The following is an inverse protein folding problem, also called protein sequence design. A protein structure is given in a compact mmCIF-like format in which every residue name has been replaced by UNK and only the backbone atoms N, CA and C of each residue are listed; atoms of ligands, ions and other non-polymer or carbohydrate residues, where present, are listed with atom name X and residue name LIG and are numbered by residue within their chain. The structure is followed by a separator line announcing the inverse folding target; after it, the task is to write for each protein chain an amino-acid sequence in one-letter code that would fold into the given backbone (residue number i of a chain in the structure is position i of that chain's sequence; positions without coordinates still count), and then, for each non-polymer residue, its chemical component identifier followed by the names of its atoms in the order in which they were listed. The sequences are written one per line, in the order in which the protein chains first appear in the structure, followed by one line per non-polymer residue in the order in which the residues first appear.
data_IF_048794964417
#
_entry.id   IF_048794964417
#
_cell.length_a   1.000
_cell.length_b   1.000
_cell.length_c   1.000
_cell.angle_alpha   90.00
_cell.angle_beta   90.00
_cell.angle_gamma   90.00
#
_symmetry.space_group_name_H-M   'P 1'
#
loop_
_entity.id
_entity.type
_entity.pdbx_description
1 polymer ?
#
# COMPACT_ATOMS: atom_id res chain seq x y z
N UNK A 1 -17.46 17.71 -4.87
CA UNK A 1 -17.14 16.78 -3.93
C UNK A 1 -18.02 15.41 -4.26
N UNK A 2 -17.40 14.68 -5.07
CA UNK A 2 -18.54 13.47 -5.08
C UNK A 2 -18.61 12.65 -3.79
N UNK A 3 -19.64 12.57 -2.96
CA UNK A 3 -19.57 11.72 -1.74
C UNK A 3 -20.22 10.48 -1.95
N UNK A 4 -19.69 9.17 -0.82
CA UNK A 4 -20.52 8.16 -1.24
C UNK A 4 -21.71 8.55 0.00
N UNK A 5 -22.52 7.63 -0.57
CA UNK A 5 -23.95 7.42 0.38
C UNK A 5 -22.98 6.27 1.14
N UNK A 6 -23.48 6.00 2.74
CA UNK A 6 -22.86 4.74 3.20
C UNK A 6 -22.69 3.21 2.96
N UNK A 7 -23.90 3.19 2.29
CA UNK A 7 -24.33 1.74 1.48
C UNK A 7 -22.99 1.89 -0.24
N UNK A 8 -23.16 2.89 -0.47
CA UNK A 8 -21.93 2.74 -1.54
C UNK A 8 -20.09 2.80 -0.81
N UNK A 9 -20.06 3.40 0.17
CA UNK A 9 -18.99 3.44 0.69
C UNK A 9 -18.47 1.53 1.27
N UNK A 10 -19.95 0.98 1.81
CA UNK A 10 -19.06 -0.34 2.36
C UNK A 10 -18.92 -0.93 0.98
N UNK A 11 -19.78 -0.76 -0.04
CA UNK A 11 -19.69 -2.13 -1.11
C UNK A 11 -18.04 -1.35 -1.77
N UNK A 12 -17.51 -0.32 -1.84
CA UNK A 12 -16.58 0.44 -2.44
C UNK A 12 -15.35 -0.50 -1.64
N UNK A 13 -15.75 -0.23 -0.05
CA UNK A 13 -14.60 -0.89 0.47
C UNK A 13 -14.41 -2.59 0.39
N UNK A 14 -15.73 -3.05 0.10
CA UNK A 14 -16.11 -4.76 0.10
C UNK A 14 -15.08 -5.09 -1.27
N UNK A 15 -15.47 -4.28 -2.22
CA UNK A 15 -14.13 -3.68 -2.90
C UNK A 15 -13.13 -4.35 -3.19
N UNK A 16 -12.61 -2.84 -2.61
CA UNK A 16 -11.13 -3.37 -2.77
C UNK A 16 -10.92 -4.73 -1.52
N UNK A 17 -11.27 -5.05 -0.02
CA UNK A 17 -10.63 -5.86 0.34
C UNK A 17 -10.60 -7.03 -0.33
N UNK A 18 -11.85 -7.48 -1.09
CA UNK A 18 -11.59 -8.73 -2.28
C UNK A 18 -10.76 -8.47 -2.84
N UNK A 19 -10.31 -7.44 -3.66
CA UNK A 19 -9.04 -7.16 -4.52
C UNK A 19 -8.04 -7.25 -3.90
N UNK A 20 -7.38 -6.73 -2.43
CA UNK A 20 -6.42 -6.38 -1.57
C UNK A 20 -6.01 -8.29 -1.45
N UNK A 21 -6.89 -8.96 -0.61
CA UNK A 21 -7.30 -10.34 0.03
C UNK A 21 -6.84 -11.53 -1.39
N UNK A 22 -7.38 -11.40 -1.95
CA UNK A 22 -7.78 -12.34 -3.36
C UNK A 22 -7.36 -12.34 -4.26
N UNK A 23 -6.70 -10.93 -5.15
CA UNK A 23 -6.04 -10.57 -5.92
C UNK A 23 -6.98 -10.63 -7.14
N UNK A 24 -8.58 -10.26 -7.03
CA UNK A 24 -9.46 -10.44 -8.15
C UNK A 24 -10.35 -9.33 -7.60
N UNK A 25 -11.15 -8.57 -8.21
CA UNK A 25 -12.74 -7.86 -7.75
C UNK A 25 -13.74 -8.99 -7.63
N UNK A 26 -14.69 -8.66 -6.85
CA UNK A 26 -16.13 -9.74 -6.39
C UNK A 26 -16.89 -9.55 -8.07
N UNK A 27 -17.70 -10.61 -8.44
CA UNK A 27 -18.55 -10.56 -9.18
C UNK A 27 -19.51 -9.91 -8.51
N UNK A 28 -20.52 -9.49 -9.41
CA UNK A 28 -21.79 -8.76 -8.94
C UNK A 28 -22.67 -9.89 -8.00
N UNK A 29 -22.89 -10.91 -8.44
CA UNK A 29 -23.31 -11.99 -7.69
C UNK A 29 -22.62 -12.46 -5.67
N UNK A 30 -21.44 -12.15 -5.89
CA UNK A 30 -20.84 -12.12 -4.81
C UNK A 30 -21.14 -10.71 -3.86
N UNK A 31 -20.89 -9.78 -4.08
CA UNK A 31 -21.19 -8.44 -3.72
C UNK A 31 -23.19 -8.75 -3.26
N UNK A 32 -24.26 -9.52 -4.04
CA UNK A 32 -25.24 -9.38 -3.69
C UNK A 32 -25.07 -10.00 -2.59
N UNK A 33 -25.22 -11.32 -2.42
CA UNK A 33 -25.08 -12.27 -1.45
C UNK A 33 -24.28 -12.10 -0.18
N UNK A 34 -23.36 -11.08 -0.36
CA UNK A 34 -22.78 -10.63 0.99
C UNK A 34 -23.48 -9.63 1.15
N UNK A 35 -23.75 -8.66 1.03
CA UNK A 35 -25.10 -7.57 1.35
C UNK A 35 -26.35 -7.65 1.81
N UNK A 36 -26.70 -8.90 1.22
CA UNK A 36 -28.37 -9.57 1.28
C UNK A 36 -29.37 -9.30 0.34
N UNK A 37 -28.53 -8.74 -0.59
CA UNK A 37 -29.71 -7.95 -1.79
C UNK A 37 -30.57 -8.67 -2.07
N UNK A 38 -31.91 -8.43 -2.33
CA UNK A 38 -33.20 -9.35 -2.99
C UNK A 38 -32.59 -9.80 -4.70
N UNK A 39 -32.02 -9.01 -5.54
CA UNK A 39 -31.36 -9.22 -6.44
C UNK A 39 -30.01 -9.04 -7.06
N UNK A 40 -29.35 -9.35 -8.23
CA UNK A 40 -28.14 -8.84 -8.75
C UNK A 40 -28.19 -7.30 -9.22
N UNK A 41 -29.66 -6.99 -9.46
CA UNK A 41 -29.75 -5.87 -9.75
C UNK A 41 -29.39 -4.93 -9.11
N UNK A 42 -29.37 -4.92 -7.75
CA UNK A 42 -29.64 -4.09 -6.93
C UNK A 42 -28.12 -3.54 -6.51
N UNK A 43 -27.51 -4.65 -7.01
CA UNK A 43 -25.78 -4.87 -6.85
C UNK A 43 -25.33 -3.77 -7.75
N UNK A 44 -26.11 -3.73 -9.16
CA UNK A 44 -25.43 -3.37 -10.09
C UNK A 44 -25.88 -1.75 -10.37
N UNK A 45 -27.31 -1.37 -10.05
CA UNK A 45 -27.05 0.19 -9.26
C UNK A 45 -26.14 0.84 -8.21
N UNK A 46 -26.00 -0.09 -7.57
CA UNK A 46 -24.84 0.32 -6.51
C UNK A 46 -23.60 0.63 -7.62
N UNK A 47 -23.04 -0.39 -8.23
CA UNK A 47 -21.98 -0.24 -9.11
C UNK A 47 -21.81 0.92 -10.10
N UNK A 48 -23.06 0.89 -10.62
CA UNK A 48 -23.17 2.30 -11.59
C UNK A 48 -23.21 3.56 -11.17
N UNK A 49 -23.33 3.63 -9.61
CA UNK A 49 -23.26 4.47 -9.16
C UNK A 49 -21.99 5.23 -8.63
N UNK A 50 -21.35 4.06 -8.61
CA UNK A 50 -19.81 4.37 -7.99
C UNK A 50 -18.90 4.24 -9.13
N UNK A 51 -19.23 3.77 -10.39
CA UNK A 51 -18.92 4.32 -11.67
C UNK A 51 -19.13 5.60 -12.08
N UNK A 52 -20.06 5.59 -11.98
CA UNK A 52 -20.54 7.52 -12.59
C UNK A 52 -20.33 8.49 -11.51
N UNK A 53 -19.70 8.22 -10.08
CA UNK A 53 -19.20 9.02 -9.25
C UNK A 53 -17.61 9.41 -9.19
N UNK A 54 -16.64 7.85 -10.08
CA UNK A 54 -15.42 8.19 -10.59
C UNK A 54 -14.50 7.41 -9.59
N UNK A 55 -15.05 6.18 -8.74
CA UNK A 55 -14.65 5.16 -7.64
C UNK A 55 -14.37 3.60 -8.58
N UNK A 56 -14.97 3.51 -9.27
CA UNK A 56 -14.88 2.90 -9.95
C UNK A 56 -15.21 2.72 -11.42
N UNK A 57 -14.50 1.53 -12.64
CA UNK A 57 -14.47 1.25 -13.35
C UNK A 57 -15.13 -0.06 -14.03
N UNK A 58 -16.25 -0.48 -14.73
CA UNK A 58 -16.82 -1.56 -15.19
C UNK A 58 -16.97 -1.75 -16.66
N UNK A 59 -16.04 -2.85 -16.81
CA UNK A 59 -15.78 -3.84 -18.05
C UNK A 59 -16.63 -4.60 -18.07
N UNK A 60 -17.19 -4.39 -19.63
CA UNK A 60 -18.67 -5.33 -20.28
C UNK A 60 -17.73 -6.67 -20.81
N UNK A 61 -18.60 -7.72 -20.82
CA UNK A 61 -18.85 -8.92 -20.96
C UNK A 61 -17.55 -9.52 -19.90
N UNK A 62 -17.45 -9.18 -18.76
CA UNK A 62 -16.75 -10.38 -17.72
C UNK A 62 -17.55 -9.97 -16.40
N UNK A 63 -17.29 -11.04 -15.86
CA UNK A 63 -18.02 -11.36 -14.27
C UNK A 63 -17.54 -10.70 -13.52
N UNK A 64 -15.99 -10.72 -13.88
CA UNK A 64 -14.87 -9.50 -12.66
C UNK A 64 -14.53 -8.69 -13.54
N UNK A 65 -15.19 -7.59 -13.93
CA UNK A 65 -14.67 -6.62 -14.96
C UNK A 65 -15.00 -5.34 -13.72
N UNK A 66 -14.56 -4.93 -12.74
CA UNK A 66 -14.67 -4.26 -11.86
C UNK A 66 -13.26 -3.81 -11.17
N UNK A 67 -12.70 -2.67 -11.54
CA UNK A 67 -11.48 -2.22 -11.91
C UNK A 67 -11.57 -0.74 -10.55
N UNK A 68 -10.98 -0.30 -9.98
CA UNK A 68 -11.01 0.60 -8.94
C UNK A 68 -10.88 2.03 -10.06
N UNK A 69 -11.67 3.00 -10.33
CA UNK A 69 -10.86 4.02 -10.70
C UNK A 69 -10.09 4.93 -10.33
N UNK A 70 -9.84 5.15 -8.84
CA UNK A 70 -9.29 6.35 -8.15
C UNK A 70 -8.37 5.28 -7.03
N UNK A 71 -7.90 4.58 -8.03
CA UNK A 71 -6.42 3.71 -7.50
C UNK A 71 -5.75 4.46 -8.78
N UNK A 72 -5.39 5.85 -8.85
CA UNK A 72 -4.94 6.85 -9.36
C UNK A 72 -4.01 7.24 -8.46
N UNK A 73 -4.32 6.80 -7.07
CA UNK A 73 -3.71 6.36 -5.89
C UNK A 73 -2.75 4.97 -5.85
N UNK A 74 -2.26 4.42 -7.07
CA UNK A 74 -1.21 3.65 -6.92
C UNK A 74 -0.07 3.59 -5.83
N UNK A 75 0.38 2.78 -5.55
CA UNK A 75 1.51 2.57 -4.74
C UNK A 75 2.00 3.46 -4.58
N UNK A 76 2.54 4.57 -3.25
CA UNK A 76 3.22 5.47 -4.10
C UNK A 76 5.07 5.29 -3.65
N UNK A 77 5.37 5.39 -4.34
CA UNK A 77 6.96 5.12 -4.57
C UNK A 77 7.43 6.39 -3.34
N UNK A 78 8.02 6.43 -2.11
CA UNK A 78 8.86 7.72 -1.86
C UNK A 78 10.07 7.56 -1.95
N UNK A 79 10.34 8.67 -2.39
CA UNK A 79 11.82 9.43 -2.53
C UNK A 79 12.80 9.89 -1.48
N UNK A 80 12.95 11.03 -1.43
CA UNK A 80 13.48 12.16 -0.40
C UNK A 80 12.25 12.34 0.32
N UNK A 81 12.58 12.27 1.74
CA UNK A 81 11.41 12.99 2.68
C UNK A 81 12.30 14.28 3.24
N UNK A 82 11.07 14.83 2.91
CA UNK A 82 11.26 15.96 3.74
C UNK A 82 11.46 16.29 5.18
N UNK A 83 12.68 17.48 6.15
CA UNK A 83 12.50 17.20 7.64
C UNK A 83 11.22 18.06 8.00
N UNK A 84 10.89 17.59 8.98
CA UNK A 84 9.58 18.21 9.40
C UNK A 84 8.05 17.27 8.67
N UNK A 85 8.13 16.47 7.80
CA UNK A 85 6.85 16.29 6.84
C UNK A 85 6.80 15.06 6.99
N UNK A 86 5.71 14.41 7.44
CA UNK A 86 5.16 13.28 7.03
C UNK A 86 5.86 12.21 6.04
N UNK A 87 6.24 11.06 6.11
CA UNK A 87 6.57 10.16 4.96
C UNK A 87 5.95 10.19 3.82
N UNK A 88 4.48 9.58 4.10
CA UNK A 88 3.75 9.72 3.17
C UNK A 88 3.00 11.40 2.67
N UNK A 89 3.33 12.08 3.12
CA UNK A 89 2.83 13.37 2.15
C UNK A 89 3.48 13.49 0.78
N UNK A 90 2.36 13.89 0.53
CA UNK A 90 2.77 14.27 -1.28
C UNK A 90 3.95 14.88 -1.64
N UNK A 91 4.51 15.55 -1.15
CA UNK A 91 5.64 15.98 -1.64
C UNK A 91 6.72 15.24 -1.05
N UNK A 92 6.53 13.52 -0.77
CA UNK A 92 7.71 13.33 -0.85
C UNK A 92 7.29 11.87 -1.93
N UNK A 93 6.41 12.25 -2.31
CA UNK A 93 5.89 10.94 -3.30
C UNK A 93 6.59 11.79 -4.84
N UNK A 94 7.24 10.52 -5.47
CA UNK A 94 8.01 10.59 -6.59
C UNK A 94 6.86 10.60 -7.40
N UNK A 95 6.52 9.10 -7.83
CA UNK A 95 5.28 8.76 -8.65
C UNK A 95 4.38 7.61 -7.38
N UNK A 96 3.22 7.25 -8.58
CA UNK A 96 2.47 6.14 -7.95
C UNK A 96 2.83 4.99 -9.07
N UNK A 97 2.79 3.57 -8.59
CA UNK A 97 3.02 2.49 -9.92
C UNK A 97 1.40 2.01 -9.69
N UNK A 98 0.88 1.77 -10.57
CA UNK A 98 -0.67 0.57 -9.92
C UNK A 98 -0.31 -0.87 -9.29
N UNK A 99 -1.04 -1.05 -8.39
CA UNK A 99 -0.56 -2.13 -7.84
C UNK A 99 -0.50 -3.83 -8.46
N UNK A 100 0.89 -4.35 -8.51
CA UNK A 100 0.36 -5.52 -9.40
C UNK A 100 -0.46 -6.85 -8.34
N UNK A 101 -1.25 -8.02 -8.64
CA UNK A 101 -2.07 -8.64 -8.20
C UNK A 101 -0.77 -9.67 -7.15
N UNK A 102 0.45 -10.04 -7.49
CA UNK A 102 1.56 -10.90 -7.15
C UNK A 102 2.87 -10.10 -5.94
N UNK A 103 2.67 -8.86 -6.44
CA UNK A 103 4.03 -8.35 -5.99
C UNK A 103 3.73 -7.21 -4.63
N UNK A 104 2.63 -7.04 -4.99
CA UNK A 104 1.85 -5.68 -4.02
C UNK A 104 1.54 -6.21 -3.20
N UNK A 105 1.01 -7.70 -2.94
CA UNK A 105 0.33 -7.82 -1.94
C UNK A 105 0.90 -7.47 -0.15
N UNK A 106 0.00 -6.51 0.27
CA UNK A 106 0.67 -6.23 1.61
C UNK A 106 1.78 -5.01 1.57
N UNK A 107 1.82 -4.33 0.41
CA UNK A 107 3.05 -3.05 0.56
C UNK A 107 2.12 -1.86 0.26
N UNK A 108 2.55 -1.01 1.31
CA UNK A 108 1.71 0.24 1.70
C UNK A 108 2.36 1.24 0.56
N UNK A 109 4.01 1.30 0.32
CA UNK A 109 4.48 2.08 -0.51
C UNK A 109 5.82 1.63 -0.89
N UNK A 110 6.25 2.03 -1.54
CA UNK A 110 8.28 1.60 -2.24
C UNK A 110 8.53 2.75 -1.61
N UNK A 111 9.83 2.25 -0.83
CA UNK A 111 11.04 3.69 -0.66
C UNK A 111 12.10 3.32 -1.70
N UNK A 112 12.13 4.41 -2.26
CA UNK A 112 14.16 4.45 -2.86
C UNK A 112 15.47 4.63 -2.38
N UNK A 113 15.64 3.76 -1.80
CA UNK A 113 17.14 3.45 -1.09
C UNK A 113 17.62 4.63 -1.56
N UNK A 114 18.76 5.63 -0.48
CA UNK A 114 20.03 6.25 -0.17
C UNK A 114 20.97 5.75 -0.38
N UNK A 115 21.83 5.53 -0.88
CA UNK A 115 23.09 4.96 -0.22
C UNK A 115 23.74 4.13 -0.07
N UNK A 116 24.57 3.63 0.53
CA UNK A 116 24.84 2.04 0.30
C UNK A 116 25.28 1.29 1.89
N UNK A 117 24.19 1.75 2.72
CA UNK A 117 24.47 1.04 4.18
C UNK A 117 23.93 0.02 4.17
N UNK A 118 23.50 -0.67 3.35
CA UNK A 118 22.99 -2.31 3.34
C UNK A 118 23.35 -3.10 2.31
N UNK A 119 24.58 -2.70 1.93
CA UNK A 119 25.00 -3.60 0.50
C UNK A 119 25.19 -4.90 0.73
N UNK A 120 25.27 -5.57 2.39
CA UNK A 120 25.98 -6.46 2.53
C UNK A 120 24.35 -7.44 2.23
N UNK A 121 23.48 -6.76 2.53
CA UNK A 121 22.28 -7.58 2.27
C UNK A 121 21.45 -7.95 1.03
N UNK A 122 22.39 -7.42 -0.15
CA UNK A 122 21.60 -6.80 -1.45
C UNK A 122 20.95 -5.86 -1.91
N UNK A 123 20.72 -4.85 -0.85
CA UNK A 123 20.16 -3.79 -1.23
C UNK A 123 21.35 -2.29 -1.28
N UNK A 124 20.75 -1.82 -2.74
CA UNK A 124 21.74 -0.76 -3.03
C UNK A 124 20.89 0.45 -3.35
N UNK A 125 22.44 1.46 -3.51
CA UNK A 125 21.67 2.85 -3.83
C UNK A 125 20.92 3.13 -5.24
N UNK A 126 19.77 3.68 -5.14
CA UNK A 126 18.04 4.02 -5.77
C UNK A 126 17.61 2.56 -5.97
N UNK A 127 17.82 1.35 -5.28
CA UNK A 127 16.61 0.40 -5.20
C UNK A 127 15.00 0.82 -4.67
N UNK A 128 14.31 0.00 -5.57
CA UNK A 128 13.34 0.11 -4.70
C UNK A 128 12.68 -0.72 -3.46
N UNK A 129 12.41 -0.63 -2.65
CA UNK A 129 12.27 -1.28 -1.53
C UNK A 129 10.49 -1.49 -0.85
N UNK A 130 10.27 -2.65 -1.22
CA UNK A 130 8.16 -2.52 -1.15
C UNK A 130 8.66 -2.79 0.61
N UNK A 131 7.55 -1.77 1.39
CA UNK A 131 7.39 -1.60 2.73
C UNK A 131 5.78 -1.60 3.02
N UNK A 132 6.08 -2.51 3.87
CA UNK A 132 4.85 -2.89 5.05
C UNK A 132 4.83 -2.29 6.48
N UNK A 133 3.72 -1.65 6.55
CA UNK A 133 3.26 -0.96 8.06
C UNK A 133 3.22 -2.09 9.31
N UNK A 134 2.64 -2.83 9.23
CA UNK A 134 2.13 -3.48 10.06
C UNK A 134 2.39 -4.73 10.03
N UNK A 135 3.54 -5.43 9.80
CA UNK A 135 4.54 -6.50 10.29
C UNK A 135 4.67 -6.34 11.40
N UNK A 136 5.00 -7.31 11.86
CA UNK A 136 5.58 -7.91 13.68
C UNK A 136 6.81 -8.07 13.52
N UNK A 137 7.49 -6.63 13.49
CA UNK A 137 8.96 -6.24 13.67
C UNK A 137 10.03 -7.07 14.60
N UNK A 138 10.87 -7.73 13.83
CA UNK A 138 11.81 -8.98 15.31
C UNK A 138 12.85 -8.64 14.89
N UNK A 139 13.85 -8.96 15.80
CA UNK A 139 15.21 -9.28 16.03
C UNK A 139 15.88 -9.24 14.55
N UNK A 140 17.11 -9.11 13.98
CA UNK A 140 16.88 -9.63 12.54
C UNK A 140 16.56 -8.78 11.39
N UNK A 141 14.99 -8.10 11.21
CA UNK A 141 14.32 -7.64 10.48
C UNK A 141 14.82 -6.48 9.88
N UNK A 142 14.93 -5.98 8.27
CA UNK A 142 15.31 -5.30 7.55
C UNK A 142 13.93 -4.01 8.12
N UNK A 143 14.09 -2.73 8.34
CA UNK A 143 13.31 -1.66 9.19
C UNK A 143 13.77 -0.53 8.61
N UNK A 144 12.70 0.72 8.38
CA UNK A 144 12.70 1.56 7.90
C UNK A 144 12.49 2.47 9.11
N UNK A 145 13.33 3.54 9.73
CA UNK A 145 13.33 3.93 11.05
C UNK A 145 13.27 5.50 10.52
N UNK A 146 12.71 6.25 11.24
CA UNK A 146 12.88 7.59 11.37
C UNK A 146 13.75 8.15 12.48
N UNK A 147 14.88 8.91 12.32
CA UNK A 147 15.46 9.44 13.56
C UNK A 147 15.79 10.93 13.04
N UNK A 148 14.60 11.55 14.61
CA UNK A 148 15.00 12.85 13.78
C UNK A 148 14.10 13.53 12.68
N UNK A 149 14.69 13.62 11.33
CA UNK A 149 14.34 14.27 10.40
C UNK A 149 14.66 13.72 9.26
N UNK A 150 15.16 12.47 9.67
CA UNK A 150 16.00 11.31 8.55
C UNK A 150 15.51 10.03 8.45
N UNK A 151 15.12 9.41 7.73
CA UNK A 151 14.64 7.94 6.98
C UNK A 151 15.90 7.05 6.86
N UNK A 152 16.07 5.95 7.42
CA UNK A 152 16.64 5.09 7.07
C UNK A 152 16.24 3.92 6.92
N UNK A 153 17.60 3.03 6.31
CA UNK A 153 17.01 1.70 6.10
C UNK A 153 17.91 0.46 6.99
N UNK A 154 17.87 -0.09 7.61
CA UNK A 154 18.81 -0.46 8.98
C UNK A 154 18.17 -1.93 9.04
N UNK A 155 19.10 -3.17 9.90
CA UNK A 155 18.23 -4.13 10.22
C UNK A 155 18.48 -3.93 11.82
N UNK A 156 17.20 -4.26 12.25
CA UNK A 156 17.01 -4.29 13.85
C UNK A 156 17.85 -5.45 14.65
N UNK A 157 19.06 -4.79 15.20
CA UNK A 157 19.83 -6.02 15.73
C UNK A 157 19.26 -6.27 17.10
N UNK A 158 18.67 -5.30 17.89
CA UNK A 158 18.30 -5.16 19.16
C UNK A 158 16.75 -3.95 19.48
N UNK A 159 16.15 -4.67 20.02
CA UNK A 159 14.94 -4.08 20.56
C UNK A 159 14.55 -4.03 21.67
N UNK A 160 14.78 -3.76 22.86
CA UNK A 160 13.63 -3.72 24.17
C UNK A 160 13.16 -2.66 24.77
N UNK A 161 12.56 -2.46 26.20
CA UNK A 161 11.60 -1.35 26.20
C UNK A 161 12.46 0.13 26.47
N UNK A 162 13.75 0.52 26.62
CA UNK A 162 14.32 1.57 26.42
C UNK A 162 15.70 1.84 25.47
N UNK A 163 15.50 0.62 24.55
CA UNK A 163 16.99 1.08 23.61
C UNK A 163 16.14 -0.07 22.25
N UNK A 164 16.71 0.73 21.81
CA UNK A 164 16.59 -0.37 20.18
C UNK A 164 18.01 0.29 19.56
N UNK A 165 18.70 -0.77 18.72
CA UNK A 165 19.67 -0.90 18.27
C UNK A 165 19.39 -0.85 16.55
N UNK A 166 19.91 -0.22 15.47
CA UNK A 166 20.03 -0.54 14.31
C UNK A 166 21.19 -0.81 13.66
N UNK A 167 21.52 -1.50 13.02
CA UNK A 167 22.44 -1.89 12.41
C UNK A 167 22.49 -1.91 10.91
N UNK A 168 23.72 -1.01 10.31
CA UNK A 168 23.97 -1.36 8.96
C UNK A 168 24.64 -2.32 8.48
N UNK A 169 24.42 -3.11 7.34
CA UNK A 169 25.01 -4.03 6.66
C UNK A 169 25.87 -3.76 5.94
N UNK A 170 27.35 -2.95 6.17
CA UNK A 170 28.10 -2.53 5.69
C UNK A 170 29.15 -2.06 6.55
N UNK A 171 30.25 -2.84 6.67
CA UNK A 171 31.13 -2.19 7.84
C UNK A 171 31.45 -1.04 7.63
N UNK A 172 31.28 -0.22 7.22
CA UNK A 172 32.39 1.03 7.00
C UNK A 172 31.02 2.34 7.46
N UNK A 173 29.68 1.40 8.16
CA UNK A 173 29.30 2.55 9.27
C UNK A 173 29.06 1.80 10.54
N UNK A 174 28.90 2.48 11.76
CA UNK A 174 27.95 2.31 12.97
C UNK A 174 27.03 2.06 13.23
N UNK A 175 26.92 1.04 14.44
CA UNK A 175 25.15 0.82 14.91
C UNK A 175 24.45 2.12 14.95
N UNK A 176 23.53 2.30 15.24
CA UNK A 176 22.73 3.45 15.29
C UNK A 176 21.89 3.17 17.09
#
# INVERSE_FOLDING_TARGET
MNTLTVRQKEIFEFIKSKISDEGYPPTRMEISNYFGFKSPNAAEDHLKALKKKGFIEILSGTSRGISLSNIDEGIPIIGLVSAGSPMLAEENVEKRIPPHPISSHGVDYYLRVKGDSMIDVGIFDNDLIAVNKDLNIKKGSIVIARIDDEVTVKTLKEISANKVILRAENPNYKDI
#
